data_IF_381076076495
#
_entry.id   IF_381076076495
#
_cell.length_a   1.000
_cell.length_b   1.000
_cell.length_c   1.000
_cell.angle_alpha   90.00
_cell.angle_beta   90.00
_cell.angle_gamma   90.00
#
_symmetry.space_group_name_H-M   'P 1'
#
loop_
_entity.id
_entity.type
_entity.pdbx_description
1 polymer ?
#
# COMPACT_ATOMS: atom_id res chain seq x y z
N UNK A 1 6.78 -17.71 3.29
CA UNK A 1 5.64 -17.09 3.53
C UNK A 1 5.80 -15.76 2.92
N UNK A 2 4.75 -15.23 1.77
CA UNK A 2 5.06 -13.76 1.60
C UNK A 2 4.66 -13.25 2.71
N UNK A 3 5.45 -12.05 3.20
CA UNK A 3 5.42 -10.80 4.05
C UNK A 3 4.05 -10.71 4.13
N UNK A 4 3.61 -10.54 5.34
CA UNK A 4 1.84 -10.79 5.83
C UNK A 4 1.94 -9.26 5.60
N UNK A 5 3.00 -8.24 6.12
CA UNK A 5 2.64 -6.62 5.20
C UNK A 5 2.80 -6.06 4.20
N UNK A 6 2.35 -4.78 3.73
CA UNK A 6 2.04 -4.50 2.82
C UNK A 6 3.69 -4.16 2.55
N UNK A 7 4.37 -3.71 1.11
CA UNK A 7 5.14 -3.59 1.00
C UNK A 7 5.82 -2.27 0.12
N UNK A 8 4.56 -1.51 0.64
CA UNK A 8 4.41 -0.20 0.61
C UNK A 8 5.27 0.67 1.74
N UNK A 9 6.06 1.70 2.25
CA UNK A 9 7.08 1.64 2.69
C UNK A 9 6.71 2.66 3.97
N UNK A 10 5.60 3.23 3.63
CA UNK A 10 4.79 3.75 5.09
C UNK A 10 3.55 3.65 5.23
N UNK A 11 3.36 1.90 4.69
CA UNK A 11 2.35 0.92 4.98
C UNK A 11 2.16 0.15 6.20
N UNK A 12 1.40 0.11 6.80
CA UNK A 12 1.55 -1.33 7.85
C UNK A 12 0.58 -1.82 8.04
N UNK A 13 -0.56 -1.83 6.77
CA UNK A 13 -1.19 -2.65 6.52
C UNK A 13 -1.07 -4.35 6.23
N UNK A 14 -1.55 -4.97 7.09
CA UNK A 14 -1.38 -6.93 7.15
C UNK A 14 -2.10 -7.25 5.17
N UNK A 15 -1.73 -7.63 4.49
CA UNK A 15 -2.15 -8.30 3.47
C UNK A 15 -3.44 -9.18 3.32
N UNK A 16 -4.29 -8.50 3.08
CA UNK A 16 -6.13 -9.47 3.56
C UNK A 16 -6.32 -10.31 2.17
N UNK A 17 -7.47 -10.99 1.88
CA UNK A 17 -7.90 -11.80 0.70
C UNK A 17 -7.68 -10.88 -0.48
N UNK A 18 -7.85 -9.25 -0.63
CA UNK A 18 -7.82 -8.58 -1.71
C UNK A 18 -6.38 -7.74 -1.93
N UNK A 19 -5.53 -8.51 -1.47
CA UNK A 19 -3.71 -8.23 -1.56
C UNK A 19 -3.80 -8.16 -2.83
N UNK A 20 -2.82 -7.35 -3.33
CA UNK A 20 -2.20 -7.02 -4.82
C UNK A 20 -1.07 -8.01 -4.71
N UNK A 21 -0.63 -8.62 -6.03
CA UNK A 21 0.80 -8.58 -5.77
C UNK A 21 1.55 -8.60 -7.28
N UNK A 22 2.67 -7.81 -7.15
CA UNK A 22 3.24 -6.59 -8.03
C UNK A 22 4.86 -6.98 -7.77
N UNK A 23 5.34 -7.66 -9.12
CA UNK A 23 7.11 -7.51 -8.94
C UNK A 23 7.53 -8.35 -7.82
N UNK A 24 6.97 -9.59 -7.42
CA UNK A 24 6.95 -10.44 -6.69
C UNK A 24 6.61 -10.03 -5.01
N UNK A 25 6.35 -8.84 -4.31
CA UNK A 25 5.95 -8.02 -3.44
C UNK A 25 4.33 -8.00 -3.25
N UNK A 26 3.60 -7.49 -1.89
CA UNK A 26 2.81 -8.10 -1.98
C UNK A 26 1.99 -6.82 -1.14
N UNK A 27 0.84 -6.14 -1.89
CA UNK A 27 0.63 -4.87 -1.61
C UNK A 27 -1.14 -4.93 -1.01
N UNK A 28 -1.67 -3.96 -0.02
CA UNK A 28 -2.99 -3.90 0.75
C UNK A 28 -3.96 -3.68 0.36
N UNK A 29 -3.83 -3.02 -1.11
CA UNK A 29 -4.75 -2.91 -2.27
C UNK A 29 -4.03 -1.90 -3.33
N UNK A 30 -4.88 -1.57 -4.16
CA UNK A 30 -4.27 -1.14 -5.97
C UNK A 30 -3.10 -0.07 -5.26
N UNK A 31 -3.75 1.11 -5.01
CA UNK A 31 -2.54 2.44 -4.49
C UNK A 31 -1.65 2.44 -4.24
N UNK A 32 -1.50 1.09 -2.71
CA UNK A 32 -0.24 1.45 -2.70
C UNK A 32 0.80 0.13 -3.79
N UNK A 33 0.12 -0.86 -4.73
CA UNK A 33 0.99 -0.96 -5.81
C UNK A 33 1.09 -0.34 -7.09
N UNK A 34 0.68 0.63 -7.00
CA UNK A 34 0.48 2.11 -8.18
C UNK A 34 1.53 2.83 -7.69
N UNK A 35 1.93 2.97 -6.29
CA UNK A 35 2.47 4.19 -5.45
C UNK A 35 1.71 5.35 -5.09
N UNK A 36 0.51 4.91 -5.42
CA UNK A 36 -0.52 5.98 -5.40
C UNK A 36 -0.43 7.11 -6.05
N UNK A 37 -0.17 6.72 -7.32
CA UNK A 37 0.56 7.67 -8.67
C UNK A 37 -0.68 8.77 -8.88
N UNK A 38 -2.26 8.62 -8.68
CA UNK A 38 -3.04 9.52 -9.01
C UNK A 38 -3.23 9.98 -7.25
N UNK A 39 -3.07 10.27 -6.38
CA UNK A 39 -2.79 10.57 -4.87
C UNK A 39 -4.18 9.59 -4.35
N UNK A 40 -4.66 8.62 -4.64
CA UNK A 40 -5.67 7.69 -3.96
C UNK A 40 -5.38 7.50 -2.71
N UNK A 41 -6.12 7.40 -1.77
CA UNK A 41 -5.80 6.69 -0.57
C UNK A 41 -5.27 5.59 -0.02
N UNK A 42 -5.08 5.33 0.57
CA UNK A 42 -4.72 3.15 0.77
C UNK A 42 -6.63 3.57 0.93
N UNK A 43 -6.71 1.70 0.49
CA UNK A 43 -8.04 1.27 0.97
C UNK A 43 -8.28 1.27 2.16
N UNK A 44 -7.11 0.97 3.12
CA UNK A 44 -7.45 0.31 4.78
C UNK A 44 -8.02 1.37 4.71
N UNK A 45 -9.35 1.57 5.71
CA UNK A 45 -10.09 2.45 6.28
C UNK A 45 -10.41 3.23 7.76
N UNK A 46 -8.96 2.82 8.05
CA UNK A 46 -8.45 3.18 9.50
C UNK A 46 -7.43 4.08 10.06
N UNK A 47 -6.67 5.16 8.88
CA UNK A 47 -5.62 5.85 9.62
C UNK A 47 -4.47 5.79 8.53
N UNK A 48 -4.21 4.53 7.70
CA UNK A 48 -3.46 4.32 6.68
C UNK A 48 -2.69 6.24 6.24
N UNK A 49 -1.59 6.58 6.67
CA UNK A 49 -1.00 7.90 5.55
C UNK A 49 -0.46 7.26 4.98
N UNK A 50 -0.08 6.31 4.45
CA UNK A 50 1.09 6.04 3.36
C UNK A 50 0.98 7.14 1.97
N UNK A 51 -0.59 7.11 1.92
CA UNK A 51 -0.85 7.86 0.58
C UNK A 51 0.11 9.79 0.48
N UNK A 52 -0.31 9.82 1.81
CA UNK A 52 0.60 11.48 2.24
C UNK A 52 1.94 11.25 2.17
N UNK A 53 2.47 10.02 2.57
CA UNK A 53 3.99 10.14 2.43
C UNK A 53 4.33 10.28 1.35
N UNK A 54 3.53 8.99 0.27
CA UNK A 54 4.19 9.56 -1.08
C UNK A 54 4.07 11.07 -2.00
N UNK A 55 3.33 11.78 -1.28
CA UNK A 55 3.04 13.03 -1.78
C UNK A 55 4.15 14.05 -1.80
N UNK A 56 4.97 14.13 -0.63
CA UNK A 56 5.84 14.44 -0.03
C UNK A 56 7.09 13.90 -0.09
N UNK A 57 6.95 13.17 -0.99
CA UNK A 57 8.66 12.53 -1.75
C UNK A 57 9.47 12.96 -2.92
N UNK A 58 8.80 14.25 -3.22
CA UNK A 58 9.43 15.26 -4.35
C UNK A 58 10.56 15.66 -3.89
#
# INVERSE_FOLDING_TARGET
MPDPTCACPHCKCVLGVDAVMKEGKGYCCQGCAEHHAHGEPCAAANDCECAKSAANAS
#
